data_IF_607634031259
#
_entry.id   IF_607634031259
#
_cell.length_a   1.000
_cell.length_b   1.000
_cell.length_c   1.000
_cell.angle_alpha   90.00
_cell.angle_beta   90.00
_cell.angle_gamma   90.00
#
_symmetry.space_group_name_H-M   'P 1'
#
loop_
_entity.id
_entity.type
_entity.pdbx_description
1 polymer ?
#
# COMPACT_ATOMS: atom_id res chain seq x y z
N UNK A 1 -6.90 -18.94 5.68
CA UNK A 1 -7.36 -17.69 4.71
C UNK A 1 -5.95 -16.85 5.19
N UNK A 2 -5.29 -16.94 3.78
CA UNK A 2 -3.74 -15.45 4.12
C UNK A 2 -3.51 -14.39 3.96
N UNK A 3 -2.82 -13.57 4.33
CA UNK A 3 -2.80 -12.14 4.46
C UNK A 3 -1.47 -11.78 3.29
N UNK A 4 -2.04 -13.06 2.77
CA UNK A 4 -0.81 -12.61 1.36
C UNK A 4 -0.90 -11.03 0.75
N UNK A 5 0.09 -10.28 0.39
CA UNK A 5 0.21 -9.62 -0.50
C UNK A 5 0.25 -10.02 -1.74
N UNK A 6 -0.85 -10.40 -2.32
CA UNK A 6 -1.03 -10.99 -3.92
C UNK A 6 -1.27 -9.55 -4.97
N UNK A 7 -0.17 -8.65 -5.14
CA UNK A 7 0.41 -7.59 -5.71
C UNK A 7 -0.30 -8.22 -6.81
N UNK A 8 0.07 -9.16 -7.83
CA UNK A 8 -0.31 -9.40 -9.32
C UNK A 8 -2.35 -8.87 -9.21
N UNK A 9 -3.05 -9.51 -8.19
CA UNK A 9 -4.26 -8.85 -7.62
C UNK A 9 -4.52 -7.63 -7.28
N UNK A 10 -3.56 -6.88 -6.80
CA UNK A 10 -3.55 -5.41 -6.72
C UNK A 10 -3.99 -4.41 -8.02
N UNK A 11 -2.44 -5.00 -9.17
CA UNK A 11 -2.21 -4.67 -10.29
C UNK A 11 -3.58 -4.84 -11.10
N UNK A 12 -4.36 -6.10 -11.19
CA UNK A 12 -5.72 -6.97 -12.09
C UNK A 12 -6.74 -5.82 -11.64
N UNK A 13 -6.66 -5.43 -10.35
CA UNK A 13 -8.11 -4.56 -10.05
C UNK A 13 -7.74 -3.50 -10.21
N UNK A 14 -6.68 -2.30 -10.02
CA UNK A 14 -6.75 -1.57 -10.19
C UNK A 14 -6.44 -1.40 -11.91
N UNK A 15 -6.32 -1.94 -13.13
CA UNK A 15 -6.38 -1.69 -14.40
C UNK A 15 -8.06 -2.21 -14.36
N UNK A 16 -9.18 -2.89 -13.64
CA UNK A 16 -10.21 -3.18 -14.04
C UNK A 16 -11.20 -1.94 -13.43
N UNK A 17 -10.30 -1.02 -11.97
CA UNK A 17 -11.29 0.18 -11.95
C UNK A 17 -11.59 1.32 -12.29
N UNK A 18 -12.72 2.14 -12.58
CA UNK A 18 -13.10 3.02 -13.73
C UNK A 18 -11.76 4.58 -13.49
N UNK A 19 -11.83 5.18 -14.57
CA UNK A 19 -10.67 6.46 -14.33
C UNK A 19 -11.53 7.63 -13.32
N UNK A 20 -10.91 8.48 -13.06
CA UNK A 20 -11.42 9.02 -11.87
C UNK A 20 -11.71 8.79 -10.50
N UNK A 21 -11.18 7.58 -10.29
CA UNK A 21 -11.85 7.35 -9.15
C UNK A 21 -10.33 7.24 -7.94
N UNK A 22 -10.75 7.67 -6.55
CA UNK A 22 -9.68 7.79 -5.97
C UNK A 22 -9.23 5.83 -5.70
N UNK A 23 -8.07 5.23 -5.54
CA UNK A 23 -7.41 4.03 -5.58
C UNK A 23 -6.99 3.81 -3.89
N UNK A 24 -7.38 2.87 -3.18
CA UNK A 24 -6.68 3.51 -2.03
C UNK A 24 -6.49 1.43 -1.78
N UNK A 25 -5.32 0.82 -1.55
CA UNK A 25 -4.62 -0.28 -1.25
C UNK A 25 -4.73 -0.30 0.65
N UNK A 26 -5.13 -1.47 1.48
CA UNK A 26 -5.45 -0.86 2.57
C UNK A 26 -4.87 -2.67 3.50
N UNK A 27 -4.51 -3.87 3.01
CA UNK A 27 -3.80 -4.87 3.18
C UNK A 27 -2.54 -5.25 2.50
N UNK A 28 -1.81 -5.94 3.62
CA UNK A 28 -0.41 -6.21 2.48
C UNK A 28 0.82 -5.24 2.79
N UNK A 29 0.88 -4.64 3.61
CA UNK A 29 1.46 -3.56 3.67
C UNK A 29 2.28 -3.58 5.11
N UNK A 30 3.65 -4.11 4.57
CA UNK A 30 4.86 -4.24 5.71
C UNK A 30 5.48 -3.39 5.60
N UNK A 31 5.88 -2.35 4.48
CA UNK A 31 6.31 -1.23 4.59
C UNK A 31 7.11 -0.64 3.27
N UNK A 32 7.82 0.14 3.29
CA UNK A 32 7.78 1.04 1.55
C UNK A 32 7.94 -0.10 0.98
N UNK A 33 8.74 -1.35 0.78
CA UNK A 33 8.56 -1.77 -0.11
C UNK A 33 7.39 -2.37 -1.06
N UNK A 34 6.35 -2.91 -0.24
CA UNK A 34 5.30 -3.24 -0.40
C UNK A 34 4.45 -2.32 -0.92
N UNK A 35 4.31 -0.92 -0.34
CA UNK A 35 4.23 0.00 -0.41
C UNK A 35 3.79 0.90 -1.99
N UNK A 36 5.65 0.97 -2.57
CA UNK A 36 6.11 1.34 -3.77
C UNK A 36 5.11 0.33 -4.55
N UNK A 37 5.05 -0.79 -4.95
CA UNK A 37 4.61 -1.78 -5.66
C UNK A 37 3.19 -1.22 -5.55
N UNK A 38 2.31 -1.02 -4.93
CA UNK A 38 1.13 -0.41 -4.89
C UNK A 38 0.95 1.24 -6.02
N UNK A 39 2.07 1.67 -5.48
CA UNK A 39 2.01 3.31 -5.87
C UNK A 39 2.11 2.70 -7.66
N UNK A 40 2.95 1.97 -8.57
CA UNK A 40 3.37 1.34 -9.27
C UNK A 40 1.80 0.64 -10.19
N UNK A 41 1.83 -0.02 -9.39
CA UNK A 41 -0.05 -0.68 -9.84
C UNK A 41 -0.75 0.67 -10.11
N UNK A 42 -0.69 2.05 -9.31
CA UNK A 42 -1.71 3.39 -9.86
C UNK A 42 -2.30 3.56 -8.29
N UNK A 43 -2.02 2.97 -7.56
CA UNK A 43 -2.85 3.56 -6.32
C UNK A 43 -2.55 4.51 -5.41
N UNK A 44 -2.99 5.44 -5.29
CA UNK A 44 -3.30 6.70 -4.92
C UNK A 44 -2.94 7.17 -3.33
N UNK A 45 -3.49 5.90 -2.66
CA UNK A 45 -3.20 5.95 -1.22
C UNK A 45 -3.26 4.60 -0.54
N UNK A 46 -2.32 4.74 0.59
CA UNK A 46 -2.19 3.28 1.38
C UNK A 46 -3.11 3.13 2.74
N UNK A 47 -3.49 2.56 3.15
CA UNK A 47 -3.90 2.43 4.84
C UNK A 47 -3.40 0.99 5.29
N UNK A 48 -2.78 1.69 6.30
CA UNK A 48 -1.33 0.81 6.73
C UNK A 48 -1.54 0.62 8.18
N UNK A 49 -2.10 -0.34 9.20
CA UNK A 49 -2.77 -0.68 10.31
C UNK A 49 -1.47 -1.52 11.02
N UNK A 50 -1.41 -3.12 11.13
CA UNK A 50 -0.33 -3.50 11.62
C UNK A 50 1.21 -3.02 11.93
N UNK A 51 1.61 -3.22 10.54
CA UNK A 51 2.97 -2.36 10.66
C UNK A 51 3.16 -1.33 11.51
N UNK A 52 2.70 -0.63 11.19
CA UNK A 52 2.63 1.14 11.83
C UNK A 52 2.51 0.79 13.61
N UNK A 53 1.54 -0.17 14.25
CA UNK A 53 1.54 -0.29 15.15
C UNK A 53 2.21 -1.13 16.53
N UNK A 54 2.47 -2.35 15.63
CA UNK A 54 3.71 -2.74 16.18
C UNK A 54 5.35 -2.48 16.17
N UNK A 55 5.34 -1.52 15.14
CA UNK A 55 6.41 -0.55 15.08
C UNK A 55 7.29 -0.15 16.54
N UNK A 56 8.30 -0.10 16.48
CA UNK A 56 9.07 0.42 17.71
C UNK A 56 9.90 1.48 17.36
N UNK A 57 9.14 2.13 16.29
CA UNK A 57 9.43 3.50 15.50
C UNK A 57 8.06 3.98 14.59
N UNK A 58 7.20 4.46 15.14
CA UNK A 58 6.18 4.87 14.21
C UNK A 58 6.19 5.81 13.41
N UNK A 59 6.53 7.15 14.34
CA UNK A 59 6.99 7.72 13.27
C UNK A 59 8.32 8.02 12.37
N UNK A 60 9.13 6.89 12.42
CA UNK A 60 10.15 7.10 11.28
C UNK A 60 9.12 6.00 9.96
N UNK A 61 8.79 5.35 10.50
CA UNK A 61 7.60 4.15 9.28
C UNK A 61 7.23 5.02 8.96
N UNK A 62 6.16 5.97 9.41
CA UNK A 62 5.39 6.61 8.70
C UNK A 62 6.29 7.67 7.91
N UNK A 63 6.86 8.57 7.98
CA UNK A 63 7.74 9.17 7.44
C UNK A 63 8.18 8.68 6.31
N UNK A 64 8.86 7.14 6.55
CA UNK A 64 9.17 6.42 5.19
C UNK A 64 8.00 5.73 4.10
N UNK A 65 7.15 5.66 4.58
CA UNK A 65 5.92 5.63 3.66
C UNK A 65 5.51 6.90 3.25
N UNK A 66 5.22 7.83 3.97
CA UNK A 66 5.12 9.22 3.32
C UNK A 66 6.18 10.01 2.21
N UNK A 67 7.40 9.47 2.58
CA UNK A 67 8.47 10.04 1.46
C UNK A 67 7.95 9.03 0.53
N UNK A 68 7.01 8.25 -0.11
CA UNK A 68 7.02 7.50 -1.58
C UNK A 68 6.21 8.67 -2.15
N UNK A 69 6.77 8.81 -3.36
CA UNK A 69 5.79 9.96 -4.45
C UNK A 69 4.99 8.89 -5.53
N UNK A 70 3.81 9.40 -5.70
CA UNK A 70 3.35 8.78 -7.07
C UNK A 70 3.62 9.74 -8.39
#
# INVERSE_FOLDING_TARGET
>A
VTFEVDTDRAVRVAAAMPEGVVRVAESGIRGVEDAQRLVDAGYHAVLVGESLVTSSSPTEAVGALAALRS
#
